data_IF_597408674267
#
_entry.id   IF_597408674267
#
_cell.length_a   1.000
_cell.length_b   1.000
_cell.length_c   1.000
_cell.angle_alpha   90.00
_cell.angle_beta   90.00
_cell.angle_gamma   90.00
#
_symmetry.space_group_name_H-M   'P 1'
#
loop_
_entity.id
_entity.type
_entity.pdbx_description
1 polymer ?
#
# COMPACT_ATOMS: atom_id res chain seq x y z
N UNK A 1 19.46 -13.58 10.70
CA UNK A 1 17.30 -12.96 10.72
C UNK A 1 17.98 -11.95 9.72
N UNK A 2 18.54 -11.91 8.58
CA UNK A 2 18.29 -10.82 7.76
C UNK A 2 18.03 -11.24 6.48
N UNK A 3 17.21 -12.33 6.11
CA UNK A 3 16.50 -12.75 5.07
C UNK A 3 14.97 -12.53 5.24
N UNK A 4 14.67 -12.97 6.34
CA UNK A 4 13.03 -13.05 6.61
C UNK A 4 12.09 -11.53 6.29
N UNK A 5 13.47 -10.56 6.35
CA UNK A 5 12.56 -9.25 6.19
C UNK A 5 12.58 -8.60 4.43
N UNK A 6 13.20 -9.48 3.85
CA UNK A 6 13.08 -9.37 2.79
C UNK A 6 11.65 -10.04 2.11
N UNK A 7 11.87 -11.04 2.00
CA UNK A 7 10.29 -11.74 1.81
C UNK A 7 8.96 -10.95 2.47
N UNK A 8 8.80 -10.59 3.33
CA UNK A 8 7.99 -9.58 3.94
C UNK A 8 7.68 -8.46 2.77
N UNK A 9 8.90 -7.81 2.98
CA UNK A 9 9.27 -6.41 2.01
C UNK A 9 8.73 -6.71 0.37
N UNK A 10 9.06 -8.21 -0.19
CA UNK A 10 8.30 -8.43 -1.46
C UNK A 10 7.36 -8.71 -1.18
N UNK A 11 6.50 -8.97 -0.32
CA UNK A 11 5.35 -9.65 -0.52
C UNK A 11 4.22 -8.41 -0.53
N UNK A 12 4.65 -7.50 0.00
CA UNK A 12 4.02 -6.17 -0.23
C UNK A 12 3.64 -5.21 -1.43
N UNK A 13 5.11 -5.93 -2.36
CA UNK A 13 4.60 -4.77 -3.64
C UNK A 13 4.28 -5.89 -4.33
N UNK A 14 4.31 -7.32 -4.44
CA UNK A 14 3.43 -8.08 -5.17
C UNK A 14 2.41 -7.83 -5.07
N UNK A 15 1.62 -7.46 -3.44
CA UNK A 15 0.49 -7.73 -3.27
C UNK A 15 0.06 -6.60 -3.71
N UNK A 16 0.65 -5.10 -3.76
CA UNK A 16 0.48 -4.04 -4.34
C UNK A 16 0.36 -3.82 -6.17
N UNK A 17 0.96 -4.70 -7.01
CA UNK A 17 0.32 -4.65 -8.21
C UNK A 17 -0.38 -5.83 -8.73
N UNK A 18 -0.96 -6.98 -8.05
CA UNK A 18 -2.13 -7.43 -8.15
C UNK A 18 -3.26 -6.96 -7.44
N UNK A 19 -3.15 -5.99 -6.62
CA UNK A 19 -4.55 -4.88 -6.17
C UNK A 19 -4.67 -4.21 -7.62
N UNK A 20 -3.68 -3.69 -7.89
CA UNK A 20 -3.69 -2.60 -9.06
C UNK A 20 -4.53 -3.27 -10.58
N UNK A 21 -4.36 -4.68 -10.66
CA UNK A 21 -4.96 -5.42 -11.63
C UNK A 21 -6.13 -5.47 -11.36
N UNK A 22 -6.71 -5.80 -10.22
CA UNK A 22 -8.07 -6.16 -9.62
C UNK A 22 -8.77 -4.81 -9.79
N UNK A 23 -8.07 -3.45 -9.54
CA UNK A 23 -8.74 -2.36 -9.13
C UNK A 23 -8.78 -1.59 -10.54
N UNK A 24 -8.46 -2.19 -11.63
CA UNK A 24 -8.40 -1.31 -12.81
C UNK A 24 -9.57 -2.64 -13.94
N UNK A 25 -9.85 -3.68 -13.26
CA UNK A 25 -11.05 -4.55 -13.82
C UNK A 25 -12.13 -3.84 -13.16
N UNK A 26 -12.27 -4.26 -12.04
CA UNK A 26 -13.80 -3.33 -11.24
C UNK A 26 -13.97 -2.03 -11.81
N UNK A 27 -12.81 -1.16 -11.48
CA UNK A 27 -13.24 0.29 -12.12
C UNK A 27 -13.53 0.56 -14.09
N UNK A 28 -13.19 -0.33 -14.75
CA UNK A 28 -13.40 -0.83 -15.83
C UNK A 28 -14.98 -1.43 -16.13
N UNK A 29 -14.84 -2.63 -14.93
CA UNK A 29 -16.92 -3.09 -15.12
C UNK A 29 -17.48 -2.24 -14.35
N UNK A 30 -17.76 -1.76 -13.33
CA UNK A 30 -18.53 -1.15 -12.55
C UNK A 30 -18.87 0.58 -13.13
N UNK A 31 -17.64 1.41 -13.16
CA UNK A 31 -17.30 2.67 -13.52
C UNK A 31 -17.98 3.26 -14.59
N UNK A 32 -17.15 2.35 -16.03
CA UNK A 32 -17.30 2.01 -17.03
C UNK A 32 -18.73 1.60 -17.54
N UNK A 33 -18.70 0.12 -17.28
CA UNK A 33 -19.56 -0.76 -17.77
C UNK A 33 -21.14 -0.61 -17.35
N UNK A 34 -21.46 -0.21 -15.51
CA UNK A 34 -22.50 0.20 -15.37
C UNK A 34 -22.76 1.53 -15.35
N UNK A 35 -21.88 2.55 -15.33
CA UNK A 35 -22.42 3.59 -14.76
C UNK A 35 -22.33 4.60 -16.21
N UNK A 36 -21.43 4.30 -17.03
CA UNK A 36 -21.27 4.47 -18.29
C UNK A 36 -20.46 5.95 -18.58
N UNK A 37 -19.77 5.85 -17.08
CA UNK A 37 -19.51 7.83 -16.80
C UNK A 37 -18.05 7.57 -17.16
N UNK A 38 -17.08 8.19 -17.22
CA UNK A 38 -15.64 8.33 -17.39
C UNK A 38 -15.33 7.43 -18.36
N UNK A 39 -13.97 7.48 -19.05
CA UNK A 39 -12.92 6.51 -19.88
C UNK A 39 -12.34 5.56 -19.33
N UNK A 40 -12.09 4.58 -19.92
CA UNK A 40 -11.34 3.29 -19.14
C UNK A 40 -10.09 3.73 -18.56
N UNK A 41 -9.97 3.32 -17.27
CA UNK A 41 -8.31 3.37 -16.84
C UNK A 41 -7.61 2.44 -17.17
N UNK A 42 -6.48 3.00 -17.81
CA UNK A 42 -5.58 1.76 -17.91
C UNK A 42 -4.83 1.10 -16.59
N UNK A 43 -3.91 0.11 -16.76
CA UNK A 43 -3.23 -0.35 -16.04
C UNK A 43 -2.69 0.54 -14.92
N UNK A 44 -1.44 1.53 -15.35
CA UNK A 44 -0.51 2.76 -14.80
C UNK A 44 -2.12 3.61 -14.66
N UNK A 45 -2.68 3.75 -14.57
CA UNK A 45 -3.23 4.43 -14.14
C UNK A 45 -4.04 4.29 -12.74
N UNK A 46 -4.49 2.78 -12.52
CA UNK A 46 -5.47 2.54 -11.71
C UNK A 46 -4.08 1.69 -10.61
N UNK A 47 -3.03 1.59 -11.06
CA UNK A 47 -1.76 1.45 -10.19
C UNK A 47 -1.61 2.86 -9.47
N UNK A 48 -1.20 4.01 -9.74
CA UNK A 48 -1.50 5.25 -9.44
C UNK A 48 -2.07 5.42 -8.92
N UNK A 49 -3.62 5.93 -8.62
CA UNK A 49 -5.06 5.79 -8.02
C UNK A 49 -4.58 4.88 -6.55
N UNK A 50 -4.20 3.66 -6.74
CA UNK A 50 -4.04 2.33 -5.83
C UNK A 50 -3.08 3.15 -4.76
N UNK A 51 -1.61 3.39 -5.42
CA UNK A 51 -0.42 4.27 -4.83
C UNK A 51 -1.34 5.12 -4.00
N UNK A 52 -2.01 6.38 -4.63
CA UNK A 52 -2.51 7.51 -3.52
C UNK A 52 -3.34 7.09 -2.44
N UNK A 53 -4.35 5.97 -2.86
CA UNK A 53 -5.02 5.43 -1.64
C UNK A 53 -4.15 5.04 -0.66
N UNK A 54 -3.15 3.82 -0.76
CA UNK A 54 -2.59 3.53 0.08
C UNK A 54 -1.26 4.27 0.69
N UNK A 55 -1.03 5.51 -0.03
CA UNK A 55 -0.25 6.41 0.96
C UNK A 55 -1.22 7.52 1.46
N UNK A 56 -2.48 7.84 1.24
CA UNK A 56 -3.51 8.26 1.99
C UNK A 56 -3.74 7.23 3.41
N UNK A 57 -3.65 6.10 3.52
CA UNK A 57 -4.12 5.02 4.36
C UNK A 57 -3.18 4.86 5.04
N UNK A 58 -1.41 4.91 4.68
CA UNK A 58 -0.33 4.51 5.22
C UNK A 58 0.19 6.16 6.42
N UNK A 59 -0.78 6.81 5.83
CA UNK A 59 -0.41 8.48 6.32
C UNK A 59 -1.17 8.24 7.75
N UNK A 60 -2.39 7.30 7.80
CA UNK A 60 -3.37 6.86 8.88
C UNK A 60 -2.51 5.61 9.85
N UNK A 61 -1.49 5.08 9.21
CA UNK A 61 -1.40 4.05 10.21
C UNK A 61 -0.05 4.35 10.33
N UNK A 62 0.74 4.66 9.96
CA UNK A 62 2.30 5.37 10.80
C UNK A 62 2.59 5.68 12.23
N UNK A 63 1.01 5.57 12.82
CA UNK A 63 1.31 6.07 14.19
C UNK A 63 1.55 4.88 15.35
N UNK A 64 1.71 3.47 14.61
CA UNK A 64 1.41 2.20 15.77
C UNK A 64 3.23 1.67 15.50
N UNK A 65 4.35 1.88 16.21
CA UNK A 65 5.19 0.60 16.87
C UNK A 65 6.52 0.83 16.50
N UNK A 66 6.96 2.70 16.22
CA UNK A 66 8.13 2.48 17.14
C UNK A 66 7.75 3.84 18.37
N UNK A 67 7.26 3.37 19.20
CA UNK A 67 7.69 3.57 20.22
C UNK A 67 9.04 2.57 20.32
N UNK A 68 10.07 3.54 19.91
CA UNK A 68 11.59 3.20 20.82
C UNK A 68 11.15 3.55 22.52
N UNK A 69 10.47 2.66 23.15
CA UNK A 69 10.85 2.69 24.30
C UNK A 69 12.56 2.94 24.71
N UNK A 70 12.84 3.89 25.29
CA UNK A 70 13.48 4.56 26.24
C UNK A 70 14.18 3.88 27.25
N UNK A 71 15.59 2.70 26.84
CA UNK A 71 15.95 1.94 27.46
C UNK A 71 17.73 2.06 27.62
N UNK A 72 18.06 3.23 28.25
CA UNK A 72 19.47 3.71 28.41
C UNK A 72 20.28 4.92 28.98
N UNK A 73 19.10 4.97 30.19
CA UNK A 73 19.87 5.31 31.39
C UNK A 73 20.16 4.52 32.33
N UNK A 74 21.57 3.61 31.65
CA UNK A 74 21.95 2.90 32.44
C UNK A 74 23.21 3.23 33.11
N UNK A 75 23.31 4.15 34.24
CA UNK A 75 24.23 4.37 35.35
C UNK A 75 25.66 4.05 34.84
N UNK A 76 26.30 5.31 34.98
CA UNK A 76 28.12 5.02 35.17
C UNK A 76 28.19 5.78 36.52
N UNK A 77 29.26 5.03 37.34
CA UNK A 77 28.98 5.09 38.62
C UNK A 77 30.33 6.11 38.32
#
# INVERSE_FOLDING_TARGET
>A
MRTLGRFIAGGGIAAFFFFSWVIEMLWNSIVVGHLGLFKPLNYWQAAGLWFLITLLFAGVGIGTGRSVVWRGWSTRD
#
